data_IF_320975160982
#
_entry.id   IF_320975160982
#
_cell.length_a   1.000
_cell.length_b   1.000
_cell.length_c   1.000
_cell.angle_alpha   90.00
_cell.angle_beta   90.00
_cell.angle_gamma   90.00
#
_symmetry.space_group_name_H-M   'P 1'
#
loop_
_entity.id
_entity.type
_entity.pdbx_description
1 polymer ?
#
# COMPACT_ATOMS: atom_id res chain seq x y z
N UNK A 1 -0.60 -7.40 18.28
CA UNK A 1 -0.14 -8.21 17.73
C UNK A 1 1.14 -7.56 17.82
N UNK A 2 2.35 -8.21 18.06
CA UNK A 2 4.31 -7.67 18.16
C UNK A 2 3.76 -7.23 16.26
N UNK A 3 4.55 -6.55 15.92
CA UNK A 3 4.94 -5.63 14.86
C UNK A 3 5.70 -4.68 14.47
N UNK A 4 6.39 -4.84 13.34
CA UNK A 4 7.99 -4.26 13.34
C UNK A 4 7.51 -3.26 12.20
N UNK A 5 7.83 -2.03 11.71
CA UNK A 5 8.01 -1.40 10.59
C UNK A 5 8.71 -0.47 10.75
N UNK A 6 9.42 -0.70 9.27
CA UNK A 6 10.83 -0.25 8.91
C UNK A 6 10.58 0.96 7.45
N UNK A 7 11.22 1.95 7.91
CA UNK A 7 11.77 2.49 6.64
C UNK A 7 12.71 2.64 5.91
N UNK A 8 12.90 2.32 4.17
CA UNK A 8 13.76 2.16 3.15
C UNK A 8 13.96 2.74 2.47
N UNK A 9 15.37 3.55 2.40
CA UNK A 9 15.33 3.97 0.93
C UNK A 9 15.66 3.55 -0.23
N UNK A 10 15.30 3.14 -1.39
CA UNK A 10 15.56 2.74 -2.44
C UNK A 10 17.16 3.59 -3.07
N UNK A 11 17.25 2.86 -3.66
CA UNK A 11 18.79 3.51 -4.35
C UNK A 11 18.50 3.39 -5.87
N UNK A 12 19.24 3.79 -6.64
CA UNK A 12 18.51 4.11 -7.78
C UNK A 12 18.52 2.17 -8.75
N UNK A 13 19.59 1.59 -8.54
CA UNK A 13 19.00 0.10 -8.85
C UNK A 13 17.65 -0.60 -8.87
N UNK A 14 17.61 -0.97 -7.22
CA UNK A 14 16.55 -1.34 -6.72
C UNK A 14 15.27 -0.91 -7.22
N UNK A 15 15.18 1.03 -7.27
CA UNK A 15 14.36 1.67 -8.31
C UNK A 15 13.14 1.31 -9.18
N UNK A 16 14.18 0.94 -10.60
CA UNK A 16 14.29 -0.34 -12.11
C UNK A 16 13.95 -1.24 -11.73
N UNK A 17 14.08 -1.94 -10.57
CA UNK A 17 13.09 -3.34 -10.94
C UNK A 17 11.65 -3.03 -10.09
N UNK A 18 11.05 -1.99 -9.43
CA UNK A 18 9.85 -1.28 -9.13
C UNK A 18 9.08 -0.09 -10.06
N UNK A 19 9.84 -0.01 -11.27
CA UNK A 19 9.70 0.90 -12.17
C UNK A 19 8.47 0.30 -12.86
N UNK A 20 8.50 -0.98 -12.97
CA UNK A 20 6.66 -1.87 -13.88
C UNK A 20 6.04 -1.70 -12.84
N UNK A 21 5.57 -1.09 -11.66
CA UNK A 21 4.72 -1.58 -10.68
C UNK A 21 3.95 0.02 -10.60
N UNK A 22 4.78 1.10 -10.95
CA UNK A 22 3.46 2.34 -11.04
C UNK A 22 4.40 3.21 -12.39
N UNK A 23 3.25 4.39 -12.52
CA UNK A 23 4.10 5.03 -13.64
C UNK A 23 5.46 5.35 -13.70
N UNK A 24 6.01 5.38 -15.13
CA UNK A 24 7.65 5.88 -14.60
C UNK A 24 7.50 7.31 -14.68
N UNK A 25 6.27 8.13 -14.40
CA UNK A 25 6.68 9.61 -14.08
C UNK A 25 6.75 10.31 -12.92
N UNK A 26 6.09 9.08 -11.14
CA UNK A 26 6.08 8.92 -10.31
C UNK A 26 7.64 8.77 -9.60
N UNK A 27 8.66 7.99 -10.31
CA UNK A 27 9.69 7.65 -10.62
C UNK A 27 10.99 8.73 -10.59
N UNK A 28 10.50 9.26 -11.53
CA UNK A 28 12.07 10.02 -12.09
C UNK A 28 11.70 11.63 -11.67
N UNK A 29 11.47 11.72 -10.79
CA UNK A 29 11.26 12.86 -10.20
C UNK A 29 11.70 13.35 -8.34
N UNK A 30 11.42 12.34 -7.62
CA UNK A 30 11.90 12.04 -6.32
C UNK A 30 12.33 10.58 -5.92
N UNK A 31 13.15 10.98 -5.06
CA UNK A 31 13.49 9.25 -4.45
C UNK A 31 12.20 8.34 -3.51
N UNK A 32 12.03 7.61 -4.20
CA UNK A 32 10.82 6.67 -3.81
C UNK A 32 11.35 5.88 -2.40
N UNK A 33 11.03 5.85 -1.33
CA UNK A 33 10.86 5.13 -0.58
C UNK A 33 9.87 4.35 -0.12
N UNK A 34 10.13 3.29 0.64
CA UNK A 34 8.84 2.11 1.18
C UNK A 34 9.12 2.14 2.60
N UNK A 35 7.72 1.89 2.95
CA UNK A 35 7.44 1.36 4.40
C UNK A 35 6.98 0.19 4.44
N UNK A 36 7.82 -0.55 5.12
CA UNK A 36 6.96 -2.13 5.19
C UNK A 36 6.80 -2.57 6.82
N UNK A 37 5.20 -2.96 6.82
CA UNK A 37 5.24 -3.31 7.98
C UNK A 37 4.80 -4.84 8.06
N UNK A 38 5.53 -5.39 8.86
CA UNK A 38 5.54 -6.75 8.99
C UNK A 38 4.71 -7.14 10.60
N UNK A 39 3.77 -7.93 10.21
CA UNK A 39 2.93 -8.40 11.50
C UNK A 39 3.17 -9.42 12.12
N UNK A 40 3.72 -9.95 13.23
CA UNK A 40 4.05 -11.05 13.39
C UNK A 40 3.00 -12.12 13.52
N UNK A 41 2.57 -13.13 13.51
CA UNK A 41 1.68 -14.22 13.33
C UNK A 41 1.97 -15.41 14.11
N UNK A 42 0.74 -15.98 14.74
CA UNK A 42 1.04 -16.85 15.63
C UNK A 42 1.58 -18.23 14.92
N UNK A 43 1.20 -18.60 14.12
CA UNK A 43 1.04 -20.14 12.83
C UNK A 43 2.49 -19.40 11.88
N UNK A 44 3.31 -20.51 11.67
CA UNK A 44 3.92 -20.25 10.66
C UNK A 44 3.27 -20.16 9.45
N UNK A 45 3.89 -19.40 8.35
CA UNK A 45 2.46 -18.77 7.06
C UNK A 45 3.37 -19.69 5.79
N UNK A 46 4.23 -20.53 6.25
CA UNK A 46 4.79 -21.38 5.42
C UNK A 46 3.61 -22.83 5.53
N UNK A 47 2.70 -23.09 6.24
CA UNK A 47 2.06 -23.77 6.40
C UNK A 47 0.39 -23.33 6.15
N UNK A 48 0.05 -24.09 5.00
CA UNK A 48 -1.21 -23.96 4.39
C UNK A 48 -2.31 -24.63 5.16
N UNK A 49 -2.90 -24.36 6.84
CA UNK A 49 -4.10 -24.96 7.36
C UNK A 49 -5.15 -23.95 7.53
N UNK A 50 -6.44 -24.64 7.37
CA UNK A 50 -7.07 -23.11 7.78
C UNK A 50 -6.97 -22.10 8.72
N UNK A 51 -6.16 -22.48 9.79
CA UNK A 51 -6.21 -21.37 11.08
C UNK A 51 -5.18 -20.84 10.63
N UNK A 52 -4.20 -20.65 9.60
CA UNK A 52 -2.98 -20.06 9.03
C UNK A 52 -3.53 -19.32 7.73
N UNK A 53 -4.68 -19.89 7.34
CA UNK A 53 -5.11 -18.92 6.09
C UNK A 53 -6.29 -17.60 7.30
N UNK A 54 -7.02 -18.25 7.96
CA UNK A 54 -7.86 -17.13 8.82
C UNK A 54 -6.95 -16.01 9.42
N UNK A 55 -5.76 -16.49 10.11
CA UNK A 55 -5.06 -15.64 10.37
C UNK A 55 -4.43 -14.66 9.00
N UNK A 56 -3.72 -15.33 8.28
CA UNK A 56 -3.11 -14.82 7.23
C UNK A 56 -4.41 -13.41 6.57
N UNK A 57 -5.87 -13.71 6.53
CA UNK A 57 -6.84 -12.95 6.15
C UNK A 57 -7.09 -11.61 7.08
N UNK A 58 -6.64 -12.07 8.47
CA UNK A 58 -7.33 -11.08 9.15
C UNK A 58 -6.02 -10.04 9.31
N UNK A 59 -4.61 -10.48 9.41
CA UNK A 59 -3.56 -9.32 8.79
C UNK A 59 -3.84 -9.15 7.64
N UNK A 60 -4.30 -9.52 6.26
CA UNK A 60 -4.26 -8.24 5.22
C UNK A 60 -5.46 -7.50 5.73
N UNK A 61 -6.78 -8.03 6.59
CA UNK A 61 -7.47 -7.20 6.94
C UNK A 61 -6.61 -5.31 7.40
N UNK A 62 -6.01 -5.72 8.69
CA UNK A 62 -5.16 -5.00 9.30
C UNK A 62 -4.10 -4.43 8.71
N UNK A 63 -3.60 -4.27 7.75
CA UNK A 63 -2.78 -3.83 6.51
C UNK A 63 -3.93 -2.88 5.43
N UNK A 64 -4.58 -3.65 5.41
CA UNK A 64 -5.73 -2.76 4.68
C UNK A 64 -6.38 -1.57 5.13
N UNK A 65 -6.61 -1.89 6.30
CA UNK A 65 -7.52 -0.70 7.04
C UNK A 65 -6.54 0.41 7.62
N UNK A 66 -4.98 -0.02 7.90
CA UNK A 66 -3.91 0.80 8.08
C UNK A 66 -3.49 1.89 6.84
N UNK A 67 -3.87 1.18 6.00
CA UNK A 67 -2.57 1.85 5.28
C UNK A 67 -2.75 3.34 4.13
N UNK A 68 -4.41 2.70 4.28
CA UNK A 68 -5.10 4.58 3.59
C UNK A 68 -5.41 5.27 4.31
N UNK A 69 -5.61 5.17 5.78
CA UNK A 69 -5.28 6.12 6.89
C UNK A 69 -3.98 6.92 7.01
N UNK A 70 -2.88 5.97 6.65
CA UNK A 70 -1.53 6.60 7.06
C UNK A 70 -1.54 7.07 5.47
N UNK A 71 -1.59 6.66 4.41
CA UNK A 71 -1.98 7.41 2.73
C UNK A 71 -1.95 9.21 2.98
N UNK A 72 -3.41 9.01 3.32
CA UNK A 72 -4.40 10.37 3.45
C UNK A 72 -3.51 11.02 4.09
N UNK A 73 -2.75 10.43 5.29
CA UNK A 73 -1.64 11.58 5.77
C UNK A 73 -0.81 12.02 5.56
N UNK A 74 -0.21 11.48 4.29
CA UNK A 74 1.31 10.98 3.74
C UNK A 74 0.79 12.21 2.46
N UNK A 75 -0.15 12.66 2.13
CA UNK A 75 -0.79 13.00 0.88
C UNK A 75 -1.06 14.47 1.40
N UNK A 76 -1.74 15.13 2.51
CA UNK A 76 -1.88 15.94 3.29
C UNK A 76 -0.42 17.07 3.28
N UNK A 77 0.77 16.24 2.66
CA UNK A 77 1.46 17.65 2.61
C UNK A 77 1.99 18.00 1.09
N UNK A 78 2.08 19.07 0.79
CA UNK A 78 2.22 19.64 -0.63
C UNK A 78 3.43 18.84 -1.12
N UNK A 79 4.32 18.46 0.07
CA UNK A 79 5.91 18.12 -0.69
C UNK A 79 5.88 16.70 -1.22
N UNK A 80 4.17 15.94 -1.10
CA UNK A 80 4.39 14.72 -1.82
C UNK A 80 3.91 14.62 -2.87
N UNK A 81 4.43 13.90 -3.80
CA UNK A 81 4.27 13.68 -5.22
C UNK A 81 3.56 12.47 -5.25
N UNK A 82 3.60 11.56 -4.72
CA UNK A 82 3.54 9.79 -4.89
C UNK A 82 3.71 9.27 -3.68
N UNK A 83 2.08 8.38 -3.25
CA UNK A 83 1.83 7.82 -2.20
C UNK A 83 1.02 6.82 -2.59
N UNK A 84 1.44 4.85 -2.61
CA UNK A 84 0.53 4.27 -2.79
C UNK A 84 1.30 2.83 -1.87
N UNK A 85 -0.06 1.90 -2.05
CA UNK A 85 0.97 0.33 -1.25
C UNK A 85 -0.13 -0.67 -1.96
N UNK A 86 0.27 -1.74 -1.89
CA UNK A 86 0.34 -2.94 -2.18
C UNK A 86 -0.55 -3.72 -1.56
N UNK A 87 -1.70 -4.09 -2.14
CA UNK A 87 -2.94 -4.72 -1.61
C UNK A 87 -2.53 -6.50 -1.12
N UNK A 88 -1.70 -6.65 0.06
CA UNK A 88 -1.03 -8.06 -0.02
C UNK A 88 -2.23 -9.18 -0.34
N UNK A 89 -3.23 -9.26 -0.71
CA UNK A 89 -3.82 -10.29 -1.25
C UNK A 89 -4.30 -10.32 -2.65
N UNK A 90 -3.61 -9.45 -3.66
CA UNK A 90 -3.86 -9.57 -5.26
C UNK A 90 -2.61 -8.97 -5.18
N UNK A 91 -1.53 -8.48 -4.96
CA UNK A 91 -0.34 -8.11 -5.15
C UNK A 91 -0.57 -6.76 -6.08
N UNK A 92 -1.44 -6.43 -6.48
CA UNK A 92 -1.70 -5.06 -7.05
C UNK A 92 -1.30 -4.14 -6.64
N UNK A 93 -1.02 -3.11 -6.84
CA UNK A 93 -1.09 -1.66 -5.98
C UNK A 93 -2.67 -1.46 -5.61
N UNK A 94 -2.99 -0.71 -5.36
CA UNK A 94 -3.99 -0.17 -5.04
C UNK A 94 -4.56 0.38 -5.07
N UNK A 95 -4.40 1.80 -5.62
CA UNK A 95 -4.65 2.97 -6.29
C UNK A 95 -4.37 3.21 -8.26
N UNK A 96 -3.11 2.86 -8.22
CA UNK A 96 -2.67 2.73 -9.09
C UNK A 96 -2.78 1.36 -10.08
N UNK A 97 -3.43 1.48 -11.50
CA UNK A 97 -3.68 0.13 -12.17
C UNK A 97 -2.18 -0.04 -12.65
N UNK A 98 -1.66 -1.21 -12.72
CA UNK A 98 -0.36 -1.70 -13.01
C UNK A 98 -1.27 -3.45 -13.31
N UNK A 99 -0.25 -3.51 -13.96
CA UNK A 99 -0.23 -5.26 -14.85
C UNK A 99 0.93 -6.08 -14.25
N UNK A 100 1.94 -5.04 -13.47
CA UNK A 100 2.99 -5.68 -12.52
C UNK A 100 2.29 -6.27 -10.90
N UNK A 101 2.16 -7.63 -11.00
CA UNK A 101 1.82 -7.35 -9.19
C UNK A 101 3.50 -8.07 -8.65
N UNK A 102 3.00 -7.36 -7.25
CA UNK A 102 4.31 -7.32 -6.23
C UNK A 102 3.55 -8.36 -5.10
N UNK A 103 4.32 -9.58 -5.06
CA UNK A 103 3.62 -9.84 -4.07
C UNK A 103 4.75 -10.66 -3.04
N UNK A 104 4.11 -11.10 -1.09
CA UNK A 104 4.53 -10.70 -0.26
C UNK A 104 6.06 -12.17 -0.66
N UNK A 105 5.92 -13.09 -1.32
CA UNK A 105 6.62 -14.27 -1.86
C UNK A 105 7.82 -13.85 -2.87
N UNK A 106 7.79 -12.15 -3.55
CA UNK A 106 8.57 -12.07 -4.72
C UNK A 106 10.22 -11.84 -3.79
N UNK A 107 10.96 -12.36 -5.28
CA UNK A 107 12.25 -12.27 -4.61
C UNK A 107 12.59 -10.81 -4.23
N UNK A 108 12.18 -9.68 -5.35
CA UNK A 108 12.23 -8.41 -5.19
C UNK A 108 12.38 -8.00 -3.21
N UNK A 109 11.58 -8.38 -2.19
CA UNK A 109 11.32 -8.14 -1.02
C UNK A 109 12.50 -8.59 -0.38
N UNK A 110 13.51 -9.26 -0.82
CA UNK A 110 15.18 -9.40 -0.01
C UNK A 110 15.37 -8.39 -0.23
N UNK A 111 15.56 -7.18 -0.84
CA UNK A 111 16.12 -5.80 -0.81
C UNK A 111 15.69 -5.22 0.52
N UNK A 112 14.83 -5.45 0.98
CA UNK A 112 13.83 -4.75 2.56
C UNK A 112 14.83 -5.55 3.55
N UNK A 113 15.87 -6.13 3.28
CA UNK A 113 16.19 -7.18 4.70
C UNK A 113 15.49 -8.31 4.87
N UNK A 114 14.53 -8.54 4.09
CA UNK A 114 13.44 -9.97 4.59
C UNK A 114 14.48 -11.13 3.31
N UNK A 115 14.39 -12.44 3.80
CA UNK A 115 14.41 -13.58 3.59
C UNK A 115 13.79 -13.97 2.83
N UNK A 116 13.66 -14.73 1.48
CA UNK A 116 12.75 -15.94 0.82
C UNK A 116 13.04 -17.09 0.87
N UNK A 117 12.35 -18.03 1.75
CA UNK A 117 12.75 -19.45 1.83
C UNK A 117 11.91 -19.99 1.06
N UNK A 118 12.62 -21.16 0.21
CA UNK A 118 12.69 -21.92 -1.25
C UNK A 118 12.29 -23.50 -0.87
N UNK A 119 10.61 -23.41 -0.33
CA UNK A 119 10.10 -24.95 -0.08
C UNK A 119 9.28 -25.92 -1.00
N UNK A 120 10.52 -25.58 -2.04
CA UNK A 120 10.51 -26.27 -3.49
C UNK A 120 9.81 -25.76 -4.46
N UNK A 121 8.20 -26.12 -4.67
CA UNK A 121 7.06 -25.40 -5.29
C UNK A 121 6.46 -24.25 -4.75
N UNK A 122 6.41 -24.01 -3.31
CA UNK A 122 6.15 -23.04 -2.33
C UNK A 122 7.12 -21.85 -2.35
N UNK A 123 7.35 -20.58 -2.12
CA UNK A 123 8.22 -19.61 -1.56
C UNK A 123 7.37 -19.33 -0.19
N UNK A 124 8.24 -19.01 1.09
CA UNK A 124 7.75 -17.65 2.20
C UNK A 124 8.52 -16.80 2.99
N UNK A 125 7.72 -15.72 2.86
CA UNK A 125 8.70 -14.57 3.68
C UNK A 125 9.34 -14.96 5.05
N UNK A 126 10.36 -14.77 5.32
CA UNK A 126 11.28 -14.90 6.51
C UNK A 126 11.78 -13.65 7.08
N UNK A 127 10.90 -13.19 8.46
CA UNK A 127 11.59 -11.92 9.31
C UNK A 127 12.80 -12.79 9.70
N UNK A 128 13.76 -11.52 10.07
CA UNK A 128 15.05 -11.54 10.75
C UNK A 128 14.94 -11.76 12.16
N UNK A 129 13.51 -11.25 12.88
CA UNK A 129 13.17 -11.64 13.93
C UNK A 129 11.66 -12.48 14.10
N UNK A 130 11.09 -12.40 13.36
CA UNK A 130 9.36 -13.47 13.47
C UNK A 130 9.98 -14.54 12.68
N UNK A 131 10.81 -14.93 11.67
CA UNK A 131 10.84 -16.14 10.82
C UNK A 131 10.02 -16.16 10.25
N UNK A 132 9.45 -17.46 9.58
CA UNK A 132 8.23 -17.85 8.66
C UNK A 132 6.61 -17.36 9.52
N UNK A 133 7.16 -16.72 10.51
CA UNK A 133 5.79 -16.09 11.37
C UNK A 133 5.27 -14.84 11.26
N UNK A 134 5.50 -14.50 9.68
CA UNK A 134 4.90 -12.96 9.52
C UNK A 134 4.32 -12.74 8.17
N UNK A 135 3.56 -11.56 8.51
CA UNK A 135 2.48 -11.38 6.74
C UNK A 135 3.91 -9.59 7.07
N UNK A 136 3.92 -9.50 5.58
CA UNK A 136 4.51 -8.61 4.95
C UNK A 136 3.63 -7.35 4.44
N UNK A 137 3.53 -6.33 4.49
CA UNK A 137 2.42 -5.21 3.88
C UNK A 137 3.77 -4.17 3.39
N UNK A 138 3.41 -3.35 2.04
CA UNK A 138 4.29 -2.38 1.94
C UNK A 138 3.70 -1.49 0.94
N UNK A 139 4.39 0.03 1.68
CA UNK A 139 3.88 0.93 1.10
C UNK A 139 4.87 1.82 0.35
N UNK A 140 4.57 2.34 -0.61
CA UNK A 140 5.78 3.19 -1.29
C UNK A 140 5.51 4.60 -1.23
N UNK A 141 5.99 5.33 -0.81
CA UNK A 141 6.29 6.99 -1.43
C UNK A 141 6.87 8.25 -1.53
N UNK A 142 6.63 8.64 -2.30
CA UNK A 142 7.55 9.85 -2.57
C UNK A 142 7.58 11.15 -2.14
N UNK A 143 7.78 11.07 -0.66
CA UNK A 143 7.96 12.28 0.55
C UNK A 143 9.07 12.61 1.05
N UNK A 144 9.15 13.71 1.53
CA UNK A 144 10.47 13.85 2.73
C UNK A 144 10.80 13.09 3.62
N UNK A 145 12.06 12.41 4.47
CA UNK A 145 12.74 11.43 4.96
C UNK A 145 11.85 11.86 6.29
N UNK A 146 11.49 13.08 6.76
CA UNK A 146 10.94 13.66 7.77
C UNK A 146 9.96 13.20 8.19
N UNK A 147 9.11 13.35 6.64
CA UNK A 147 7.20 12.92 7.15
C UNK A 147 7.28 11.68 6.81
N UNK A 148 8.45 10.52 6.71
CA UNK A 148 7.89 9.56 6.20
C UNK A 148 8.45 8.60 7.87
N UNK A 149 9.77 9.31 8.17
CA UNK A 149 9.85 8.88 9.24
C UNK A 149 8.69 9.05 10.68
N UNK A 150 7.92 10.45 10.51
CA UNK A 150 7.06 10.19 11.45
C UNK A 150 6.02 9.69 10.97
N UNK A 151 5.46 9.37 9.73
CA UNK A 151 4.62 8.03 9.59
C UNK A 151 4.74 6.50 9.83
N UNK A 152 6.05 6.42 10.24
CA UNK A 152 6.35 4.93 10.76
C UNK A 152 6.55 5.20 12.33
N UNK A 153 6.55 5.96 12.76
CA UNK A 153 5.92 6.73 14.22
C UNK A 153 4.98 6.24 14.53
N UNK A 154 4.04 7.02 13.76
CA UNK A 154 2.37 6.68 13.99
C UNK A 154 2.48 5.65 13.61
N UNK A 155 2.55 4.78 12.95
CA UNK A 155 2.27 3.25 12.62
C UNK A 155 2.66 2.68 13.74
N UNK A 156 3.90 2.73 14.18
CA UNK A 156 3.96 1.86 15.52
C UNK A 156 3.54 2.10 16.42
N UNK A 157 3.29 3.30 16.74
CA UNK A 157 2.46 4.23 18.04
C UNK A 157 0.98 3.13 18.18
N UNK A 158 0.18 2.19 16.92
CA UNK A 158 -0.43 1.21 17.04
C UNK A 158 -2.02 2.33 17.66
N UNK A 159 -3.06 1.77 17.36
CA UNK A 159 -4.35 2.94 17.70
C UNK A 159 -4.79 3.12 19.00
N UNK A 160 -4.20 2.62 19.87
CA UNK A 160 -4.57 3.01 21.19
C UNK A 160 -4.19 4.25 21.43
N UNK A 161 -3.14 4.98 20.91
CA UNK A 161 -2.67 6.52 21.12
C UNK A 161 -3.71 7.68 20.48
N UNK A 162 -3.73 7.06 19.13
CA UNK A 162 -5.14 8.53 18.67
C UNK A 162 -6.04 8.55 19.83
N UNK A 163 -6.59 7.72 20.14
CA UNK A 163 -8.05 7.76 20.83
C UNK A 163 -7.79 8.78 22.19
N UNK A 164 -6.58 9.39 22.07
CA UNK A 164 -6.27 9.91 23.29
C UNK A 164 -6.17 11.54 23.31
N UNK A 165 -5.77 12.17 21.79
CA UNK A 165 -5.69 13.47 21.68
C UNK A 165 -7.10 14.56 20.95
N UNK A 166 -7.78 13.18 20.66
CA UNK A 166 -9.17 14.06 19.97
C UNK A 166 -10.14 14.53 21.20
N UNK A 167 -10.12 13.46 22.61
CA UNK A 167 -10.84 14.04 23.71
C UNK A 167 -10.77 15.19 24.23
N UNK A 168 -9.96 16.12 23.83
CA UNK A 168 -9.72 17.54 23.97
C UNK A 168 -10.38 18.73 24.03
N UNK A 169 -11.11 18.49 22.78
CA UNK A 169 -11.48 19.54 22.22
C UNK A 169 -13.24 20.12 22.01
N UNK A 170 -14.18 19.47 23.10
CA UNK A 170 -15.47 19.78 23.21
C UNK A 170 -16.06 20.12 24.81
N UNK A 171 -15.48 21.03 25.31
CA UNK A 171 -15.98 21.16 26.67
C UNK A 171 -16.26 22.44 27.40
N UNK A 172 -16.04 23.67 26.60
CA UNK A 172 -17.01 25.16 27.19
C UNK A 172 -17.94 25.81 26.90
N UNK A 173 -18.70 25.91 27.58
CA UNK A 173 -20.12 26.96 27.44
C UNK A 173 -21.30 26.31 26.53
N UNK A 174 -22.65 26.46 26.88
CA UNK A 174 -23.20 27.11 28.28
C UNK A 174 -24.23 26.27 28.39
N UNK A 175 -25.24 26.67 29.73
CA UNK A 175 -25.68 26.88 30.66
C UNK A 175 -27.18 27.12 30.43
N UNK A 176 -27.68 26.36 31.22
CA UNK A 176 -28.80 26.20 32.16
C UNK A 176 -30.19 27.37 31.99
N UNK A 177 -31.14 26.91 31.55
CA UNK A 177 -32.65 27.11 32.19
C UNK A 177 -33.97 25.98 32.51
N UNK A 178 -34.47 25.93 33.30
CA UNK A 178 -35.36 24.83 34.36
C UNK A 178 -37.15 25.80 34.30
N UNK A 179 -37.90 24.87 34.04
CA UNK A 179 -39.46 24.88 34.22
C UNK A 179 -40.27 24.23 33.78
N UNK A 180 -41.07 23.54 33.52
CA UNK A 180 -41.67 22.94 34.77
C UNK A 180 -43.01 22.79 34.35
N UNK A 181 -44.10 21.75 35.05
CA UNK A 181 -45.17 21.03 34.88
C UNK A 181 -45.87 19.64 34.57
N UNK A 182 -45.74 18.99 35.47
CA UNK A 182 -47.08 18.16 35.40
C UNK A 182 -47.74 17.59 34.61
N UNK A 183 -48.13 16.02 34.45
CA UNK A 183 -49.24 15.68 34.00
C UNK A 183 -49.38 14.48 34.03
N UNK A 184 -49.74 13.32 34.50
CA UNK A 184 -50.46 11.96 34.76
C UNK A 184 -50.54 11.84 33.17
N UNK A 185 -50.76 10.19 33.62
CA UNK A 185 -51.71 9.38 33.43
C UNK A 185 -51.06 7.68 32.54
N UNK A 186 -51.08 6.66 33.47
CA UNK A 186 -51.20 5.04 32.94
C UNK A 186 -52.67 4.85 31.90
N UNK A 187 -52.83 3.82 31.47
CA UNK A 187 -52.19 2.54 31.35
C UNK A 187 -52.73 1.58 30.24
N UNK A 188 -52.13 0.61 30.35
CA UNK A 188 -52.85 -0.72 29.60
C UNK A 188 -52.72 -1.06 27.61
N UNK A 189 -52.75 -2.42 27.76
CA UNK A 189 -52.64 -3.05 26.97
C UNK A 189 -51.86 -3.56 26.16
N UNK A 190 -51.26 -5.08 26.35
CA UNK A 190 -51.74 -6.42 25.84
C UNK A 190 -52.24 -7.18 25.10
N UNK A 191 -51.21 -8.00 24.84
CA UNK A 191 -51.67 -9.19 23.50
C UNK A 191 -51.41 -9.48 22.42
N UNK A 192 -49.78 -10.41 22.20
CA UNK A 192 -50.21 -11.50 21.72
C UNK A 192 -50.75 -11.81 20.00
N UNK A 193 -50.16 -12.62 19.14
CA UNK A 193 -50.04 -12.76 18.35
C UNK A 193 -49.52 -13.75 17.26
N UNK A 194 -48.55 -14.72 17.17
CA UNK A 194 -48.43 -16.00 16.50
C UNK A 194 -49.33 -16.03 15.07
N UNK A 195 -48.49 -17.04 14.33
CA UNK A 195 -48.80 -17.60 12.99
C UNK A 195 -47.21 -17.60 12.08
N UNK A 196 -46.72 -18.30 12.08
CA UNK A 196 -46.64 -19.87 10.78
C UNK A 196 -46.16 -18.98 9.77
N UNK A 197 -45.55 -19.46 8.95
CA UNK A 197 -44.79 -21.04 8.42
C UNK A 197 -45.27 -21.12 6.40
N UNK A 198 -44.29 -21.79 6.17
CA UNK A 198 -44.41 -21.79 4.80
C UNK A 198 -43.93 -21.14 3.83
N UNK A 199 -42.73 -21.73 3.32
CA UNK A 199 -42.23 -22.78 1.81
C UNK A 199 -42.53 -22.28 0.79
N UNK A 200 -41.61 -22.69 -0.19
CA UNK A 200 -41.59 -22.95 -1.69
C UNK A 200 -41.96 -22.21 -2.14
N UNK A 201 -41.49 -21.70 -3.63
CA UNK A 201 -41.85 -22.62 -4.89
C UNK A 201 -40.29 -22.11 -5.80
N UNK A 202 -39.25 -22.70 -6.15
CA UNK A 202 -38.84 -22.52 -7.22
C UNK A 202 -39.58 -22.35 -9.05
N UNK A 203 -39.51 -21.86 -9.67
CA UNK A 203 -39.21 -21.80 -10.97
C UNK A 203 -37.98 -20.53 -11.62
N UNK A 204 -37.03 -21.14 -12.39
CA UNK A 204 -36.10 -20.77 -13.73
C UNK A 204 -36.82 -20.82 -14.78
N UNK A 205 -36.78 -19.21 -15.56
CA UNK A 205 -36.53 -19.50 -16.99
C UNK A 205 -34.95 -18.88 -17.39
N UNK A 206 -35.01 -19.64 -18.27
CA UNK A 206 -34.00 -18.66 -19.39
C UNK A 206 -34.16 -17.42 -20.30
N UNK A 207 -33.88 -16.60 -20.40
CA UNK A 207 -33.75 -16.01 -21.66
C UNK A 207 -33.13 -14.83 -22.05
N UNK A 208 -32.26 -15.55 -23.29
CA UNK A 208 -31.43 -15.04 -24.47
C UNK A 208 -31.85 -13.23 -24.67
N UNK A 209 -31.21 -12.31 -25.54
CA UNK A 209 -31.86 -11.34 -26.19
C UNK A 209 -31.06 -10.54 -25.68
N UNK A 210 -30.49 -9.21 -26.58
CA UNK A 210 -29.77 -9.09 -27.73
C UNK A 210 -28.80 -7.68 -27.73
N UNK A 211 -27.57 -7.75 -28.84
CA UNK A 211 -27.02 -6.37 -29.00
C UNK A 211 -27.93 -5.67 -29.51
N UNK A 212 -27.51 -4.65 -29.32
CA UNK A 212 -27.98 -3.06 -30.31
C UNK A 212 -27.24 -2.14 -30.25
N UNK A 213 -26.01 -1.82 -31.03
CA UNK A 213 -25.60 -0.40 -31.48
C UNK A 213 -26.29 0.40 -31.48
N UNK A 214 -25.79 1.82 -31.57
CA UNK A 214 -25.64 2.63 -32.48
C UNK A 214 -24.81 4.16 -31.71
N UNK A 215 -23.85 4.26 -32.86
CA UNK A 215 -24.11 5.75 -33.25
C UNK A 215 -24.52 7.06 -32.63
N UNK A 216 -24.11 8.30 -33.04
CA UNK A 216 -22.68 9.10 -33.75
C UNK A 216 -22.19 9.91 -33.16
N UNK A 217 -21.55 10.79 -33.83
CA UNK A 217 -21.23 11.77 -33.90
C UNK A 217 -20.80 13.07 -32.66
N UNK A 218 -19.50 13.45 -32.00
CA UNK A 218 -19.02 14.27 -33.19
C UNK A 218 -19.34 16.55 -32.62
N UNK A 219 -17.94 16.07 -32.28
CA UNK A 219 -17.30 18.23 -32.22
C UNK A 219 -16.30 18.56 -32.12
N UNK A 220 -16.17 19.40 -33.74
CA UNK A 220 -14.88 20.01 -33.93
C UNK A 220 -14.25 21.14 -32.82
N UNK A 221 -12.83 21.26 -32.90
CA UNK A 221 -12.58 22.22 -32.80
C UNK A 221 -11.58 23.16 -31.88
N UNK A 222 -10.97 23.26 -31.33
CA UNK A 222 -10.29 25.32 -31.39
C UNK A 222 -8.53 25.11 -31.03
N UNK A 223 -8.02 25.44 -32.39
CA UNK A 223 -6.96 25.79 -32.33
C UNK A 223 -6.06 27.12 -31.53
N UNK A 224 -5.24 27.23 -31.05
CA UNK A 224 -4.38 27.77 -30.28
C UNK A 224 -3.12 27.61 -29.69
N UNK A 225 -2.66 27.54 -30.62
CA UNK A 225 -0.94 28.00 -30.90
C UNK A 225 -0.11 28.41 -29.82
N UNK A 226 0.77 28.63 -29.10
CA UNK A 226 1.69 29.68 -28.83
C UNK A 226 3.32 29.18 -29.04
N UNK A 227 3.80 30.03 -29.17
CA UNK A 227 5.81 30.36 -29.55
C UNK A 227 6.29 29.62 -28.92
N UNK A 228 7.04 29.14 -28.65
CA UNK A 228 8.15 28.82 -27.91
C UNK A 228 9.73 28.80 -28.40
N UNK A 229 10.24 29.64 -27.88
CA UNK A 229 11.59 30.22 -29.08
C UNK A 229 13.11 28.96 -28.16
N UNK A 230 13.21 28.35 -29.39
CA UNK A 230 14.56 27.10 -29.29
C UNK A 230 15.86 28.42 -29.44
N UNK A 231 16.59 29.01 -28.07
CA UNK A 231 17.87 29.44 -28.11
C UNK A 231 18.37 28.24 -27.67
N UNK A 232 19.55 27.73 -27.97
CA UNK A 232 21.47 28.08 -28.32
C UNK A 232 21.61 26.89 -26.57
N UNK A 233 21.92 26.06 -26.74
CA UNK A 233 23.18 25.51 -26.16
C UNK A 233 24.48 24.50 -26.51
N UNK A 234 25.20 25.43 -26.71
CA UNK A 234 26.67 24.90 -27.51
C UNK A 234 27.05 23.31 -26.82
N UNK A 235 27.54 22.72 -27.85
CA UNK A 235 28.38 21.40 -27.53
C UNK A 235 30.05 22.37 -27.71
N UNK A 236 30.43 21.55 -26.44
CA UNK A 236 31.45 21.67 -26.14
C UNK A 236 32.35 20.09 -25.21
N UNK A 237 32.66 19.36 -26.20
CA UNK A 237 33.10 17.98 -26.11
C UNK A 237 34.25 17.85 -25.11
N UNK A 238 34.86 17.23 -24.17
CA UNK A 238 36.33 17.40 -23.51
C UNK A 238 36.88 15.78 -24.63
N UNK A 239 38.38 16.56 -24.45
CA UNK A 239 39.12 15.70 -25.97
C UNK A 239 39.67 14.41 -25.20
N UNK A 240 40.03 13.37 -26.37
CA UNK A 240 41.29 12.57 -25.84
C UNK A 240 42.18 13.21 -25.00
N UNK A 241 42.95 11.82 -24.33
CA UNK A 241 44.25 12.03 -23.94
C UNK A 241 44.68 10.67 -23.64
N UNK A 242 45.51 10.25 -24.70
CA UNK A 242 46.16 8.92 -24.32
C UNK A 242 47.01 8.17 -23.09
N UNK A 243 46.94 7.59 -22.72
CA UNK A 243 47.84 6.94 -21.84
C UNK A 243 48.10 5.52 -21.56
N UNK A 244 48.56 5.13 -22.28
CA UNK A 244 49.65 3.73 -22.34
C UNK A 244 50.49 2.83 -21.01
N UNK A 245 49.52 2.41 -20.31
CA UNK A 245 50.93 1.40 -19.82
C UNK A 245 50.72 0.29 -19.93
N UNK A 246 51.82 -0.71 -19.84
CA UNK A 246 51.76 -2.58 -20.15
C UNK A 246 51.78 -3.01 -19.15
N UNK A 247 50.92 -4.45 -18.90
CA UNK A 247 51.12 -5.45 -18.01
C UNK A 247 52.61 -6.32 -18.02
N UNK A 248 52.99 -6.17 -16.84
CA UNK A 248 54.54 -6.74 -16.45
C UNK A 248 53.77 -8.04 -16.19
N UNK A 249 54.31 -9.11 -17.17
CA UNK A 249 54.53 -10.37 -16.58
C UNK A 249 55.21 -10.60 -15.52
N UNK A 250 54.71 -11.49 -14.42
CA UNK A 250 55.70 -12.03 -13.61
C UNK A 250 55.33 -13.46 -13.13
N UNK A 251 55.57 -14.40 -13.60
CA UNK A 251 55.55 -15.90 -13.67
C UNK A 251 56.10 -16.12 -11.91
N UNK A 252 55.70 -17.28 -11.13
CA UNK A 252 56.14 -17.96 -9.87
C UNK A 252 56.61 -18.80 -10.77
N UNK A 253 58.47 -18.85 -9.95
CA UNK A 253 59.03 -19.55 -9.57
C UNK A 253 59.08 -21.10 -9.14
N UNK A 254 59.33 -22.39 -9.94
CA UNK A 254 59.51 -23.46 -9.35
C UNK A 254 60.04 -23.95 -8.59
N UNK A 255 60.45 -24.11 -7.78
CA UNK A 255 61.35 -24.75 -6.44
C UNK A 255 60.85 -26.52 -6.44
N UNK A 256 61.31 -27.20 -5.92
CA UNK A 256 61.84 -28.65 -6.61
C UNK A 256 62.86 -28.64 -6.70
#
# INVERSE_FOLDING_TARGET
MDEEVKLHVLTGRSLRDLEDLFPVESFKKIPVKVITLALRTKNPMTAMTTQTLEERDACFKTIVERFPSLREWILADETTAFCDFIDPSTGAPFHTDSATTFMETDDRVRKFGLRIEELGCCRAVSHPLFRANCVVGFLFAGASEERLQEAVRRLGAGPEEEAAEEEGAEAVLSGTTQCGGTGTSKPEGARAKEGAGGEETVHGTKGTLEATGNFCEGVEGVMGGLPVEFEGLSLQGPKAGEGEEQPNVQQPESKA
#
